data_IF_429280500484
#
_entry.id   IF_429280500484
#
_cell.length_a   1.000
_cell.length_b   1.000
_cell.length_c   1.000
_cell.angle_alpha   90.00
_cell.angle_beta   90.00
_cell.angle_gamma   90.00
#
_symmetry.space_group_name_H-M   'P 1'
#
loop_
_entity.id
_entity.type
_entity.pdbx_description
1 polymer ?
#
# COMPACT_ATOMS: atom_id res chain seq x y z
N UNK A 1 9.15 -15.85 0.35
CA UNK A 1 7.56 -15.33 0.27
C UNK A 1 8.05 -14.37 1.30
N UNK A 2 8.18 -12.89 1.38
CA UNK A 2 7.71 -12.24 2.66
C UNK A 2 6.71 -11.88 2.63
N UNK A 3 5.43 -12.55 3.67
CA UNK A 3 4.51 -11.98 4.44
C UNK A 3 4.31 -10.52 4.60
N UNK A 4 3.64 -9.96 3.43
CA UNK A 4 3.42 -8.44 3.85
C UNK A 4 2.17 -8.08 4.66
N UNK A 5 2.64 -7.91 6.23
CA UNK A 5 1.53 -7.82 7.08
C UNK A 5 1.26 -6.35 6.82
N UNK A 6 0.01 -5.82 6.38
CA UNK A 6 -0.76 -5.14 6.30
C UNK A 6 -1.00 -4.77 7.74
N UNK A 7 -1.17 -3.08 8.45
CA UNK A 7 -1.95 -2.73 9.06
C UNK A 7 -3.28 -2.73 9.61
N UNK A 8 -3.54 -2.77 8.16
CA UNK A 8 -5.19 -2.55 7.91
C UNK A 8 -5.64 -3.41 6.94
N UNK A 9 -6.07 -4.52 6.81
CA UNK A 9 -6.60 -5.92 5.65
C UNK A 9 -7.72 -4.93 4.66
N UNK A 10 -8.59 -3.94 5.04
CA UNK A 10 -9.45 -3.23 4.15
C UNK A 10 -8.43 -2.21 3.18
N UNK A 11 -7.52 -1.80 3.91
CA UNK A 11 -7.23 -0.72 3.38
C UNK A 11 -5.45 -0.82 3.07
N UNK A 12 -4.76 -1.83 2.16
CA UNK A 12 -3.37 -1.61 2.32
C UNK A 12 -2.60 -0.77 2.39
N UNK A 13 -2.51 0.16 1.68
CA UNK A 13 -2.04 1.56 1.81
C UNK A 13 -2.10 2.55 3.08
N UNK A 14 -2.41 1.87 4.15
CA UNK A 14 -2.77 2.02 5.49
C UNK A 14 -1.04 1.73 6.47
N UNK A 15 -0.49 2.44 6.02
CA UNK A 15 0.98 2.35 6.75
C UNK A 15 0.67 2.03 8.19
N UNK A 16 1.29 1.64 9.06
CA UNK A 16 2.02 1.68 10.55
C UNK A 16 2.24 2.78 10.78
N UNK A 17 2.35 3.12 11.82
CA UNK A 17 3.25 4.82 12.36
C UNK A 17 4.89 4.29 12.14
N UNK A 18 5.44 5.54 11.91
CA UNK A 18 6.44 5.03 10.97
C UNK A 18 7.11 4.67 9.98
N UNK A 19 6.24 3.71 9.30
CA UNK A 19 6.33 3.05 8.18
C UNK A 19 5.92 4.50 6.88
N UNK A 20 6.90 4.18 5.87
CA UNK A 20 5.94 5.07 4.53
C UNK A 20 6.15 4.21 3.50
N UNK A 21 5.43 4.68 2.61
CA UNK A 21 5.39 3.87 0.73
C UNK A 21 6.40 5.28 0.79
N UNK A 22 7.74 4.57 0.20
CA UNK A 22 8.32 5.65 -0.70
C UNK A 22 8.63 5.62 -2.12
N UNK A 23 8.07 4.46 -2.46
CA UNK A 23 7.90 4.39 -3.94
C UNK A 23 6.18 3.31 -4.16
N UNK A 24 5.06 4.14 -4.68
CA UNK A 24 3.77 3.78 -4.90
C UNK A 24 4.11 2.63 -5.85
N UNK A 25 4.41 2.43 -7.24
CA UNK A 25 4.33 1.82 -8.29
C UNK A 25 5.27 0.33 -7.97
N UNK A 26 6.58 0.23 -7.22
CA UNK A 26 7.16 -1.12 -5.99
C UNK A 26 6.22 -1.30 -5.15
N UNK A 27 4.96 -0.81 -4.68
CA UNK A 27 3.99 -1.03 -2.83
C UNK A 27 3.33 -1.63 -4.42
N UNK A 28 2.88 -1.19 -4.87
CA UNK A 28 1.59 -2.28 -6.04
C UNK A 28 1.93 -3.17 -6.57
N UNK A 29 2.93 -3.50 -6.96
CA UNK A 29 3.74 -4.55 -7.54
C UNK A 29 3.58 -5.80 -6.10
N UNK A 30 4.25 -5.28 -5.67
CA UNK A 30 4.30 -6.27 -3.84
C UNK A 30 2.69 -6.87 -3.90
N UNK A 31 1.78 -6.15 -3.81
CA UNK A 31 0.67 -5.56 -3.13
C UNK A 31 0.14 -7.34 -4.44
N UNK A 32 -0.01 -7.24 -5.52
CA UNK A 32 0.34 -7.89 -6.50
C UNK A 32 0.12 -9.39 -6.07
N UNK A 33 1.68 -9.28 -6.24
CA UNK A 33 2.44 -10.71 -5.81
C UNK A 33 2.01 -10.99 -4.55
N UNK A 34 1.48 -10.75 -3.59
CA UNK A 34 0.72 -11.15 -2.44
C UNK A 34 -1.00 -11.50 -2.68
N UNK A 35 -1.66 -10.96 -4.00
CA UNK A 35 -2.86 -11.67 -4.21
C UNK A 35 -3.52 -10.58 -3.27
N UNK A 36 -2.70 -9.53 -3.27
CA UNK A 36 -3.86 -8.24 -1.95
C UNK A 36 -4.52 -7.30 -3.46
N UNK A 37 -6.06 -7.58 -3.43
CA UNK A 37 -6.76 -6.01 -3.71
C UNK A 37 -6.59 -5.04 -3.23
N UNK A 38 -6.92 -4.32 -4.18
CA UNK A 38 -6.91 -2.72 -3.64
C UNK A 38 -8.18 -1.99 -4.99
N UNK A 39 -8.78 -0.72 -4.09
CA UNK A 39 -9.63 -0.20 -4.74
C UNK A 39 -8.92 1.23 -5.37
N UNK A 40 -9.78 1.58 -6.25
CA UNK A 40 -8.75 2.91 -7.39
C UNK A 40 -8.71 4.40 -6.20
N UNK A 41 -10.05 4.04 -5.38
CA UNK A 41 -9.77 4.86 -4.56
C UNK A 41 -9.02 5.12 -3.43
N UNK A 42 -8.30 4.19 -3.15
CA UNK A 42 -7.34 4.23 -2.15
C UNK A 42 -6.10 4.33 -2.69
N UNK A 43 -5.69 3.93 -3.70
CA UNK A 43 -4.64 4.22 -4.56
C UNK A 43 -4.27 5.75 -4.70
N UNK A 44 -5.22 6.46 -5.40
CA UNK A 44 -5.31 8.01 -5.41
C UNK A 44 -5.31 8.40 -4.03
N UNK A 45 -5.80 8.07 -2.98
CA UNK A 45 -5.39 8.47 -1.56
C UNK A 45 -3.76 8.38 -1.46
N UNK A 46 -3.35 7.51 -1.42
CA UNK A 46 -2.11 6.95 -1.13
C UNK A 46 -1.36 8.00 -2.31
N UNK A 47 -1.46 8.03 -3.38
CA UNK A 47 -0.82 8.56 -4.45
C UNK A 47 -0.33 10.42 -4.01
N UNK A 48 -1.93 10.42 -3.04
CA UNK A 48 -1.85 12.29 -2.56
C UNK A 48 -1.02 12.24 -1.59
N UNK A 49 -1.01 11.25 -0.99
CA UNK A 49 -0.38 11.24 0.50
C UNK A 49 1.25 11.15 0.26
N UNK A 50 1.40 10.50 -0.61
CA UNK A 50 2.94 10.52 -1.01
C UNK A 50 3.90 11.64 -1.73
N UNK A 51 3.57 12.56 -1.93
CA UNK A 51 3.36 13.81 -1.97
C UNK A 51 3.56 14.81 -0.96
N UNK A 52 2.86 14.80 0.38
CA UNK A 52 3.21 15.88 1.07
C UNK A 52 4.69 15.36 2.29
#
# INVERSE_FOLDING_TARGET
MHKLKLKNINNPFEMRQGEKIVDLDRYVEVLKENNITFTQEQYEEAKKNLGK
#
